data_IF_008623113352
#
_entry.id   IF_008623113352
#
_cell.length_a   1.000
_cell.length_b   1.000
_cell.length_c   1.000
_cell.angle_alpha   90.00
_cell.angle_beta   90.00
_cell.angle_gamma   90.00
#
_symmetry.space_group_name_H-M   'P 1'
#
loop_
_entity.id
_entity.type
_entity.pdbx_description
1 polymer ?
#
# COMPACT_ATOMS: atom_id res chain seq x y z
N UNK A 1 2.81 -7.49 -15.79
CA UNK A 1 3.68 -7.40 -14.22
C UNK A 1 4.85 -9.01 -14.19
N UNK A 2 6.09 -8.31 -13.99
CA UNK A 2 7.34 -8.78 -13.90
C UNK A 2 7.97 -8.74 -12.37
N UNK A 3 7.66 -7.62 -11.47
CA UNK A 3 8.18 -7.42 -9.94
C UNK A 3 7.36 -6.45 -9.33
N UNK A 4 7.33 -6.56 -8.07
CA UNK A 4 6.72 -6.02 -7.21
C UNK A 4 7.98 -5.59 -5.99
N UNK A 5 7.82 -4.55 -5.29
CA UNK A 5 8.51 -3.55 -4.44
C UNK A 5 7.75 -3.02 -3.66
N UNK A 6 8.03 -3.13 -2.10
CA UNK A 6 7.28 -2.70 -0.75
C UNK A 6 8.15 -2.04 -0.19
N UNK A 7 8.22 -0.92 -0.01
CA UNK A 7 9.21 -0.31 1.33
C UNK A 7 8.19 0.91 2.30
N UNK A 8 8.65 0.34 3.95
CA UNK A 8 8.26 1.32 4.35
C UNK A 8 8.79 2.80 4.55
N UNK A 9 8.45 3.67 4.33
CA UNK A 9 9.25 5.70 4.09
C UNK A 9 9.17 6.31 5.55
N UNK A 10 8.23 6.00 6.56
CA UNK A 10 8.16 6.56 7.29
C UNK A 10 6.27 6.01 8.40
N UNK A 11 7.05 6.39 9.66
CA UNK A 11 6.07 6.11 11.04
C UNK A 11 6.04 7.26 12.00
N UNK A 12 4.79 7.37 12.18
CA UNK A 12 4.65 8.96 13.31
C UNK A 12 3.14 8.46 13.55
N UNK A 13 2.71 9.19 14.75
CA UNK A 13 1.40 9.33 15.62
C UNK A 13 0.56 9.97 14.78
N UNK A 14 -0.31 9.46 14.70
CA UNK A 14 -1.72 10.22 13.85
C UNK A 14 -2.95 10.31 14.24
N UNK A 15 -3.81 10.53 13.07
CA UNK A 15 -5.35 10.63 13.37
C UNK A 15 -6.60 9.62 12.25
N UNK A 16 -5.59 8.33 12.10
CA UNK A 16 -6.61 7.24 10.92
C UNK A 16 -6.06 7.87 9.91
N UNK A 17 -5.20 8.67 8.97
CA UNK A 17 -4.83 8.90 7.77
C UNK A 17 -4.50 7.81 6.78
N UNK A 18 -5.52 7.39 6.16
CA UNK A 18 -5.81 6.22 4.73
C UNK A 18 -5.76 6.96 3.53
N UNK A 19 -4.37 6.92 2.96
CA UNK A 19 -4.65 7.77 1.34
C UNK A 19 -3.79 7.28 0.50
N UNK A 20 -3.74 7.38 -0.78
CA UNK A 20 -2.79 6.62 -1.48
C UNK A 20 -2.55 7.45 -2.78
N UNK A 21 -1.40 7.75 -3.65
CA UNK A 21 -1.51 8.40 -5.18
C UNK A 21 -0.22 7.56 -5.69
N UNK A 22 -0.91 7.91 -7.25
CA UNK A 22 -0.78 6.23 -8.29
C UNK A 22 0.17 7.75 -9.26
N UNK A 23 1.32 6.89 -9.47
CA UNK A 23 1.95 7.70 -10.70
C UNK A 23 2.41 6.44 -11.72
N UNK A 24 2.24 7.22 -12.89
CA UNK A 24 2.35 6.01 -14.25
C UNK A 24 3.73 6.34 -15.05
N UNK A 25 4.82 5.48 -14.34
CA UNK A 25 6.15 5.65 -15.30
C UNK A 25 6.39 5.34 -16.51
N UNK A 26 7.71 4.93 -17.08
CA UNK A 26 7.20 4.83 -18.61
C UNK A 26 7.48 2.82 -18.79
N UNK A 27 7.92 2.07 -17.48
CA UNK A 27 7.44 0.62 -17.11
C UNK A 27 7.58 0.35 -16.06
N UNK A 28 7.09 1.16 -14.69
CA UNK A 28 6.56 1.00 -13.42
C UNK A 28 5.18 2.17 -12.61
N UNK A 29 4.73 1.14 -12.18
CA UNK A 29 3.94 1.93 -11.55
C UNK A 29 3.91 2.17 -10.15
N UNK A 30 4.37 3.43 -9.90
CA UNK A 30 4.41 3.23 -8.43
C UNK A 30 3.02 4.16 -7.33
N UNK A 31 3.23 3.76 -6.17
CA UNK A 31 1.91 3.68 -5.63
C UNK A 31 2.64 4.81 -4.07
N UNK A 32 2.35 5.89 -3.80
CA UNK A 32 2.92 6.52 -2.19
C UNK A 32 1.98 6.81 -1.87
N UNK A 33 1.56 6.14 -0.53
CA UNK A 33 0.52 6.75 0.80
C UNK A 33 0.30 6.68 1.92
N UNK A 34 -0.06 6.54 2.52
CA UNK A 34 0.08 6.27 4.10
C UNK A 34 -1.57 5.40 4.69
N UNK A 35 -0.86 4.53 5.28
CA UNK A 35 -1.93 3.39 6.16
C UNK A 35 -1.64 3.92 7.78
N UNK A 36 -3.01 3.68 8.40
CA UNK A 36 -2.90 3.58 10.26
C UNK A 36 -2.75 2.52 10.54
N UNK A 37 -2.11 2.42 11.68
CA UNK A 37 -2.36 1.32 12.40
C UNK A 37 -2.85 1.31 14.03
N UNK A 38 -3.38 0.24 14.41
CA UNK A 38 -3.83 0.76 15.86
C UNK A 38 -3.21 1.35 16.88
N UNK A 39 -2.19 0.48 16.97
CA UNK A 39 -0.90 0.86 17.67
C UNK A 39 0.68 1.17 17.57
N UNK A 40 1.63 1.25 18.07
CA UNK A 40 2.58 1.59 17.68
C UNK A 40 3.46 0.45 17.64
N UNK A 41 2.94 -0.62 17.33
CA UNK A 41 3.59 -2.34 16.88
C UNK A 41 2.92 -2.28 15.64
N UNK A 42 2.14 -1.38 15.05
CA UNK A 42 1.81 -1.89 13.58
C UNK A 42 3.36 -1.43 12.87
N UNK A 43 2.75 -2.05 11.18
CA UNK A 43 3.42 -1.91 10.17
C UNK A 43 2.78 -1.64 8.66
N UNK A 44 2.59 -1.50 8.02
CA UNK A 44 2.81 -1.35 6.84
C UNK A 44 3.19 -2.75 5.82
N UNK A 45 2.51 -3.56 4.96
CA UNK A 45 2.97 -4.68 3.76
C UNK A 45 2.53 -4.57 2.92
N UNK A 46 2.99 -5.25 1.68
CA UNK A 46 1.97 -5.11 0.77
C UNK A 46 0.93 -6.79 1.00
N UNK A 47 -0.03 -6.52 1.15
CA UNK A 47 -0.92 -7.98 1.38
C UNK A 47 -0.92 -8.57 -0.71
N UNK A 48 -0.84 -7.73 -1.51
CA UNK A 48 -0.62 -8.14 -2.78
C UNK A 48 -0.76 -7.23 -3.68
N UNK A 49 -0.40 -7.59 -5.18
CA UNK A 49 -0.02 -6.60 -6.47
C UNK A 49 -0.35 -7.43 -6.91
N UNK A 50 -1.72 -7.36 -7.96
CA UNK A 50 -2.51 -7.83 -8.71
C UNK A 50 -2.85 -7.84 -10.15
N UNK A 51 -1.88 -8.33 -11.30
CA UNK A 51 -2.59 -7.24 -12.69
C UNK A 51 -3.49 -8.51 -13.28
N UNK A 52 -4.59 -7.74 -13.57
CA UNK A 52 -5.44 -8.59 -14.51
C UNK A 52 -5.71 -8.18 -16.38
N UNK A 53 -5.41 -8.80 -16.73
CA UNK A 53 -4.80 -8.04 -18.34
C UNK A 53 -6.18 -8.30 -18.93
N UNK A 54 -7.33 -9.11 -18.26
CA UNK A 54 -8.49 -8.70 -19.47
C UNK A 54 -9.21 -7.56 -18.82
N UNK A 55 -8.93 -7.11 -17.69
CA UNK A 55 -10.00 -5.72 -17.38
C UNK A 55 -8.76 -4.48 -17.34
N UNK A 56 -7.55 -4.78 -17.50
CA UNK A 56 -5.96 -4.17 -17.98
C UNK A 56 -6.26 -3.25 -16.36
N UNK A 57 -5.96 -4.06 -15.33
CA UNK A 57 -6.15 -3.66 -14.08
C UNK A 57 -5.18 -3.34 -13.33
N UNK A 58 -4.54 -3.07 -12.54
CA UNK A 58 -3.72 -3.40 -11.50
C UNK A 58 -4.47 -2.99 -10.11
N UNK A 59 -4.48 -3.90 -9.17
CA UNK A 59 -5.09 -3.82 -7.74
C UNK A 59 -3.64 -3.91 -6.59
N UNK A 60 -3.49 -2.91 -6.29
CA UNK A 60 -2.44 -3.09 -4.89
C UNK A 60 -2.79 -2.70 -3.80
N UNK A 61 -2.68 -3.94 -2.88
CA UNK A 61 -3.52 -4.26 -1.76
C UNK A 61 -2.41 -4.02 -0.61
N UNK A 62 -2.95 -3.18 0.26
CA UNK A 62 -1.71 -2.76 1.38
C UNK A 62 -2.51 -3.12 2.93
N UNK A 63 -1.41 -3.74 3.64
CA UNK A 63 -2.61 -4.02 4.49
C UNK A 63 -1.71 -3.76 6.11
N UNK A 64 -1.77 -3.41 7.54
CA UNK A 64 -1.05 -3.32 8.36
C UNK A 64 -1.24 -4.40 9.21
N UNK A 65 -0.21 -4.98 9.76
CA UNK A 65 0.50 -6.26 10.21
C UNK A 65 0.98 -5.63 11.46
N UNK A 66 1.10 -6.76 12.42
CA UNK A 66 2.48 -6.82 13.22
C UNK A 66 3.69 -6.55 13.12
N UNK A 67 4.76 -5.45 13.61
CA UNK A 67 5.84 -5.74 13.36
C UNK A 67 7.02 -6.77 14.35
N UNK A 68 7.57 -7.22 13.47
CA UNK A 68 8.29 -8.62 14.15
C UNK A 68 9.46 -7.99 15.57
N UNK A 69 9.56 -6.46 15.16
CA UNK A 69 10.31 -6.21 16.01
C UNK A 69 10.09 -5.10 17.48
N UNK A 70 8.66 -5.16 17.50
CA UNK A 70 7.92 -4.60 18.20
C UNK A 70 7.97 -4.62 19.92
N UNK A 71 8.20 -6.04 20.24
CA UNK A 71 7.81 -6.25 21.05
C UNK A 71 6.57 -6.56 21.82
N UNK A 72 6.56 -6.68 22.88
CA UNK A 72 5.21 -6.62 23.53
C UNK A 72 4.68 -5.49 24.00
N UNK A 73 5.65 -4.45 23.88
CA UNK A 73 5.15 -2.73 24.73
C UNK A 73 5.20 -2.11 23.98
N UNK A 74 3.90 -2.40 23.43
CA UNK A 74 3.28 -0.81 22.34
C UNK A 74 2.46 0.25 22.69
N UNK A 75 3.07 1.08 22.22
CA UNK A 75 2.15 2.73 22.39
C UNK A 75 0.73 2.48 21.76
N UNK A 76 -0.17 2.57 22.60
CA UNK A 76 -1.81 2.83 22.04
C UNK A 76 -1.87 3.89 21.37
N UNK A 77 -1.28 4.30 20.90
CA UNK A 77 -1.21 5.92 19.83
C UNK A 77 -1.50 4.91 18.44
N UNK A 78 -2.63 5.66 17.78
CA UNK A 78 -2.54 5.57 16.28
C UNK A 78 -1.41 5.73 15.78
N UNK A 79 -0.62 4.82 14.90
CA UNK A 79 0.45 5.49 14.33
C UNK A 79 -0.09 5.79 12.38
N UNK A 80 0.53 7.07 11.62
CA UNK A 80 0.46 6.63 10.33
C UNK A 80 1.71 5.93 9.84
N UNK A 81 1.48 5.27 8.64
CA UNK A 81 2.82 4.65 8.09
C UNK A 81 2.64 4.92 6.86
N UNK A 82 3.75 5.87 6.80
CA UNK A 82 4.03 5.74 5.03
C UNK A 82 4.81 4.99 4.26
N UNK A 83 4.04 4.51 3.28
CA UNK A 83 4.94 3.90 2.37
C UNK A 83 4.78 4.08 0.88
N UNK A 84 6.16 2.97 -0.03
CA UNK A 84 6.14 3.17 -1.43
C UNK A 84 6.00 1.80 -2.04
N UNK A 85 5.26 1.10 -2.85
CA UNK A 85 5.23 0.27 -3.55
C UNK A 85 5.28 0.67 -5.14
N UNK A 86 6.46 0.10 -5.99
CA UNK A 86 6.80 -0.10 -6.93
C UNK A 86 6.18 -1.72 -7.83
N UNK A 87 5.61 -1.05 -8.81
CA UNK A 87 5.15 -2.33 -9.43
C UNK A 87 5.58 -2.00 -11.18
N UNK A 88 6.50 -2.99 -11.66
CA UNK A 88 7.44 -3.51 -12.80
C UNK A 88 6.45 -4.19 -13.45
N UNK A 89 6.70 -3.52 -15.36
CA UNK A 89 5.76 -4.14 -16.40
C UNK A 89 6.78 -4.21 -17.66
N UNK A 90 7.35 -5.62 -18.12
CA UNK A 90 7.57 -5.42 -19.67
C UNK A 90 6.65 -5.13 -20.96
N UNK A 91 5.55 -5.26 -20.63
CA UNK A 91 4.50 -5.57 -22.06
C UNK A 91 3.54 -4.11 -21.85
N UNK A 92 4.22 -3.04 -21.33
CA UNK A 92 2.85 -1.53 -21.16
C UNK A 92 2.41 -1.86 -19.68
N UNK A 93 2.30 -0.56 -19.58
CA UNK A 93 1.55 -0.13 -18.22
C UNK A 93 -0.16 -0.75 -17.96
N UNK A 94 -0.69 -0.83 -17.02
CA UNK A 94 -2.36 -1.40 -16.76
C UNK A 94 -2.84 -0.09 -16.88
N UNK A 95 -3.94 0.09 -17.73
CA UNK A 95 -4.84 1.20 -18.07
C UNK A 95 -5.53 1.23 -16.75
N UNK A 96 -5.42 1.14 -15.76
CA UNK A 96 -5.98 1.27 -14.49
C UNK A 96 -5.54 0.62 -13.18
N UNK A 97 -5.35 1.86 -12.15
CA UNK A 97 -4.71 1.21 -10.89
C UNK A 97 -5.69 1.60 -9.69
N UNK A 98 -5.86 0.37 -8.91
CA UNK A 98 -6.94 0.34 -8.27
C UNK A 98 -6.00 -0.12 -6.82
N UNK A 99 -6.14 1.03 -5.67
CA UNK A 99 -5.32 0.77 -3.88
C UNK A 99 -5.86 0.64 -3.11
N UNK A 100 -5.68 -0.73 -2.23
CA UNK A 100 -6.80 -0.56 -1.46
C UNK A 100 -5.88 -1.20 0.08
N UNK A 101 -6.88 -0.98 1.13
CA UNK A 101 -6.17 -0.50 2.69
C UNK A 101 -7.38 -1.56 3.25
N UNK A 102 -6.07 -2.21 4.11
CA UNK A 102 -6.83 -3.20 5.21
C UNK A 102 -6.43 -3.26 6.46
N UNK A 103 -7.24 -2.13 7.77
CA UNK A 103 -6.47 -2.17 8.58
C UNK A 103 -7.24 -3.56 9.61
N UNK A 104 -7.43 -4.72 9.21
CA UNK A 104 -7.88 -5.70 10.05
C UNK A 104 -9.53 -6.22 9.82
N UNK A 105 -9.92 -4.95 9.33
CA UNK A 105 -11.78 -5.35 9.03
C UNK A 105 -11.77 -5.39 7.74
N UNK A 106 -11.10 -6.08 6.71
CA UNK A 106 -11.27 -6.06 5.40
C UNK A 106 -10.60 -5.37 4.28
N UNK A 107 -10.56 -4.86 2.67
CA UNK A 107 -9.89 -4.06 2.53
C UNK A 107 -10.88 -3.34 1.90
N UNK A 108 -10.53 -1.81 1.74
CA UNK A 108 -10.86 -0.59 1.60
C UNK A 108 -10.43 0.29 0.27
N UNK A 109 -11.13 0.58 -0.84
CA UNK A 109 -10.49 1.29 -1.57
C UNK A 109 -10.59 2.73 -1.25
N UNK A 110 -8.88 3.19 -1.64
CA UNK A 110 -8.49 4.61 -1.25
C UNK A 110 -8.21 5.29 -2.19
N UNK A 111 -8.05 5.00 -3.26
CA UNK A 111 -7.48 5.39 -4.33
C UNK A 111 -7.99 4.62 -5.92
N UNK A 112 -8.34 5.04 -7.00
CA UNK A 112 -8.63 4.84 -8.35
C UNK A 112 -7.67 5.94 -9.09
N UNK A 113 -6.88 5.29 -9.88
CA UNK A 113 -6.08 6.09 -11.06
C UNK A 113 -6.59 5.33 -12.30
N UNK A 114 -6.65 6.21 -13.20
CA UNK A 114 -6.58 6.11 -15.04
C UNK A 114 -5.65 6.61 -15.34
N UNK A 115 -4.97 6.20 -16.57
CA UNK A 115 -4.10 6.96 -17.77
C UNK A 115 -4.97 7.04 -18.55
#
# INVERSE_FOLDING_TARGET
MTDSEFTVTGRGSGTQASEASVTFGTDAVTVEGTIWGANGCKTAALSSADYDATADELTVAVETVDRDDAGDACTQAIVEIDYEATVQFAAGLPGRVVVTHDHGDGPTEVTTAER
#
